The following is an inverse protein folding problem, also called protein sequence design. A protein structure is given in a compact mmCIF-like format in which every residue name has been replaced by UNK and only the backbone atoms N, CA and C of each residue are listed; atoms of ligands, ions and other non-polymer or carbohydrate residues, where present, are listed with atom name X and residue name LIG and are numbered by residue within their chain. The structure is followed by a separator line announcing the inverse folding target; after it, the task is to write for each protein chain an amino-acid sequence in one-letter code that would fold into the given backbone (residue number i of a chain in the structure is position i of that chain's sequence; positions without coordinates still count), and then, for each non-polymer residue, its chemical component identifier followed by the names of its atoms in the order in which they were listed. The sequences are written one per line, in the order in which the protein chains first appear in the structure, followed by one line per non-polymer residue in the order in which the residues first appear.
data_IF_432657393812
#
_entry.id   IF_432657393812
#
_cell.length_a   1.000
_cell.length_b   1.000
_cell.length_c   1.000
_cell.angle_alpha   90.00
_cell.angle_beta   90.00
_cell.angle_gamma   90.00
#
_symmetry.space_group_name_H-M   'P 1'
#
loop_
_entity.id
_entity.type
_entity.pdbx_description
1 polymer ?
#
# COMPACT_ATOMS: atom_id res chain seq x y z
N UNK A 1 -56.45 -29.79 2.79
CA UNK A 1 -55.31 -29.19 3.82
C UNK A 1 -54.37 -28.02 2.90
N UNK A 2 -54.57 -27.19 3.28
CA UNK A 2 -53.50 -25.71 2.55
C UNK A 2 -52.28 -25.17 3.34
N UNK A 3 -51.01 -25.69 3.38
CA UNK A 3 -50.38 -25.40 4.25
C UNK A 3 -49.84 -24.04 3.26
N UNK A 4 -49.55 -22.89 3.91
CA UNK A 4 -49.33 -21.62 3.73
C UNK A 4 -48.09 -21.24 4.35
N UNK A 5 -46.94 -21.17 3.30
CA UNK A 5 -45.79 -20.98 3.57
C UNK A 5 -45.73 -19.26 3.58
N UNK A 6 -45.34 -18.87 4.77
CA UNK A 6 -44.77 -17.69 5.02
C UNK A 6 -43.49 -17.33 4.80
N UNK A 7 -43.72 -16.39 4.02
CA UNK A 7 -42.39 -15.72 2.96
C UNK A 7 -41.89 -14.33 4.28
N UNK A 8 -41.17 -14.31 5.25
CA UNK A 8 -40.15 -12.81 5.99
C UNK A 8 -40.32 -12.52 4.97
N UNK A 9 -40.64 -10.90 4.74
CA UNK A 9 -40.39 -10.05 4.09
C UNK A 9 -39.39 -9.31 4.44
N UNK A 10 -38.00 -8.97 4.26
CA UNK A 10 -37.59 -7.80 5.24
C UNK A 10 -37.79 -6.72 4.29
N UNK A 11 -38.68 -5.81 5.53
CA UNK A 11 -38.88 -4.46 5.35
C UNK A 11 -37.66 -3.58 5.00
N UNK A 12 -37.43 -3.25 3.86
CA UNK A 12 -36.20 -1.99 3.78
C UNK A 12 -37.24 -0.72 4.37
N UNK A 13 -36.82 -0.20 5.58
CA UNK A 13 -37.12 0.47 5.49
C UNK A 13 -36.44 1.83 5.18
N UNK A 14 -37.10 2.36 3.97
CA UNK A 14 -36.76 3.70 3.34
C UNK A 14 -37.53 4.79 3.59
N UNK A 15 -36.60 5.63 4.88
CA UNK A 15 -36.75 6.72 5.41
C UNK A 15 -35.81 8.08 4.90
N UNK A 16 -36.94 8.15 4.14
CA UNK A 16 -36.80 9.80 3.30
C UNK A 16 -36.38 10.90 4.71
N UNK A 17 -35.52 11.27 4.90
CA UNK A 17 -35.11 12.00 5.76
C UNK A 17 -34.54 13.20 5.10
N UNK A 18 -35.27 14.59 4.72
CA UNK A 18 -35.04 15.65 4.10
C UNK A 18 -34.55 16.64 4.80
N UNK A 19 -33.41 16.50 4.38
CA UNK A 19 -32.30 18.32 4.96
C UNK A 19 -31.71 18.23 6.07
N UNK A 20 -30.34 18.91 6.08
CA UNK A 20 -29.72 19.26 6.94
C UNK A 20 -28.83 18.17 8.28
N UNK A 21 -27.74 17.67 7.05
CA UNK A 21 -27.26 16.82 8.41
C UNK A 21 -26.62 15.43 7.37
N UNK A 22 -27.19 15.46 5.85
CA UNK A 22 -26.27 14.30 5.31
C UNK A 22 -24.91 13.84 4.57
N UNK A 23 -24.00 14.38 5.72
CA UNK A 23 -22.80 14.17 4.81
C UNK A 23 -22.47 12.92 6.43
N UNK A 24 -23.14 12.81 7.88
CA UNK A 24 -23.21 11.84 8.54
C UNK A 24 -23.66 10.66 8.45
N UNK A 25 -24.88 10.46 7.86
CA UNK A 25 -25.66 9.18 7.86
C UNK A 25 -24.81 9.12 6.19
N UNK A 26 -24.40 9.47 5.36
CA UNK A 26 -24.00 8.53 3.87
C UNK A 26 -22.47 7.78 4.79
N UNK A 27 -21.53 8.72 5.06
CA UNK A 27 -20.40 7.87 5.71
C UNK A 27 -20.80 6.36 6.47
N UNK A 28 -21.56 6.23 6.98
CA UNK A 28 -22.14 5.30 8.01
C UNK A 28 -22.50 3.90 6.68
N UNK A 29 -23.16 4.52 5.80
CA UNK A 29 -23.96 3.72 4.66
C UNK A 29 -22.64 3.03 4.10
N UNK A 30 -21.23 3.80 3.20
CA UNK A 30 -20.61 3.46 2.64
C UNK A 30 -19.21 2.07 3.46
N UNK A 31 -19.77 2.20 4.52
CA UNK A 31 -18.66 1.40 5.10
C UNK A 31 -18.54 0.11 4.41
N UNK A 32 -19.94 -0.91 4.02
CA UNK A 32 -19.82 -1.89 2.89
C UNK A 32 -20.87 -1.88 1.55
N UNK A 33 -19.83 -2.53 0.93
CA UNK A 33 -20.74 -2.68 -0.37
C UNK A 33 -21.70 -4.17 -0.74
N UNK A 34 -22.71 -4.29 -1.60
CA UNK A 34 -22.68 -5.70 -1.86
C UNK A 34 -22.07 -6.71 -2.49
N UNK A 35 -21.51 -6.18 -2.98
CA UNK A 35 -20.11 -6.84 -3.53
C UNK A 35 -18.80 -7.57 -3.09
N UNK A 36 -18.86 -6.42 -1.27
CA UNK A 36 -18.04 -6.90 -0.26
C UNK A 36 -18.72 -7.91 0.40
N UNK A 37 -19.38 -8.07 0.54
CA UNK A 37 -20.30 -9.35 1.20
C UNK A 37 -19.55 -10.43 1.39
N UNK A 38 -18.55 -10.85 0.74
CA UNK A 38 -17.98 -12.24 0.76
C UNK A 38 -16.79 -12.28 1.84
N UNK A 39 -16.57 -10.82 2.00
CA UNK A 39 -14.97 -10.21 2.04
C UNK A 39 -14.29 -10.48 3.80
N UNK A 40 -15.65 -10.28 4.65
CA UNK A 40 -15.94 -10.20 5.72
C UNK A 40 -15.00 -8.86 6.54
N UNK A 41 -14.85 -8.29 6.43
CA UNK A 41 -14.30 -6.64 6.35
C UNK A 41 -14.45 -6.50 8.16
N UNK A 42 -13.15 -6.17 8.55
CA UNK A 42 -12.75 -5.99 9.93
C UNK A 42 -11.77 -4.46 10.01
N UNK A 43 -12.44 -3.80 10.44
CA UNK A 43 -11.80 -2.38 11.34
C UNK A 43 -10.97 -3.06 12.54
N UNK A 44 -9.75 -2.55 11.91
CA UNK A 44 -8.25 -2.86 13.12
C UNK A 44 -8.03 -1.63 14.17
N UNK A 45 -8.02 -0.61 13.69
CA UNK A 45 -7.79 0.65 14.23
C UNK A 45 -9.40 1.68 14.48
N UNK A 46 -8.88 2.67 14.89
CA UNK A 46 -10.18 3.78 15.14
C UNK A 46 -9.39 5.39 15.28
N UNK A 47 -8.83 5.63 14.76
CA UNK A 47 -8.02 7.01 14.78
C UNK A 47 -8.57 8.13 14.75
N UNK A 48 -9.47 8.62 15.67
CA UNK A 48 -10.13 9.76 15.02
C UNK A 48 -9.43 10.81 15.52
N UNK A 49 -8.60 10.84 16.44
CA UNK A 49 -7.70 12.20 16.50
C UNK A 49 -6.05 12.24 15.73
N UNK A 50 -5.85 11.14 15.31
CA UNK A 50 -4.09 11.35 14.95
C UNK A 50 -4.82 10.47 13.13
N UNK A 51 -3.47 10.34 12.71
CA UNK A 51 -3.79 10.33 10.77
C UNK A 51 -3.10 9.38 10.96
N UNK A 52 -3.59 8.23 10.67
CA UNK A 52 -2.56 7.35 9.99
C UNK A 52 -2.50 7.18 8.40
N UNK A 53 -0.99 7.45 8.03
CA UNK A 53 -0.70 7.62 6.60
C UNK A 53 -0.61 6.63 5.69
N UNK A 54 -1.78 7.14 4.73
CA UNK A 54 -1.55 6.07 3.31
C UNK A 54 0.07 7.28 2.56
N UNK A 55 -0.18 6.11 1.72
CA UNK A 55 1.24 6.94 0.41
C UNK A 55 0.68 7.86 -0.17
N UNK A 56 -0.72 8.57 -0.19
CA UNK A 56 -1.55 9.61 -0.65
C UNK A 56 -0.97 10.80 0.66
N UNK A 57 0.21 10.80 0.69
CA UNK A 57 -0.14 12.69 1.37
C UNK A 57 -0.64 13.46 0.90
N UNK A 58 -1.30 14.08 1.33
CA UNK A 58 -2.37 15.16 1.50
C UNK A 58 -1.38 16.48 0.73
N UNK A 59 -0.08 16.20 1.29
CA UNK A 59 0.87 17.20 0.47
C UNK A 59 2.12 16.67 -0.27
N UNK A 60 1.94 16.35 -1.43
CA UNK A 60 3.02 16.02 -2.12
C UNK A 60 4.47 16.37 -1.07
N UNK A 61 5.33 15.33 -1.17
CA UNK A 61 6.37 15.42 -0.38
C UNK A 61 7.30 16.64 -1.43
N UNK A 62 8.44 17.51 -0.65
CA UNK A 62 8.98 18.45 -1.74
C UNK A 62 9.64 17.81 -2.65
N UNK A 63 10.14 17.00 -2.91
CA UNK A 63 10.38 16.14 -4.20
C UNK A 63 9.84 15.79 -5.30
N UNK A 64 8.65 15.47 -5.05
CA UNK A 64 7.58 15.11 -5.69
C UNK A 64 6.78 15.93 -6.90
N UNK A 65 7.28 17.52 -6.26
CA UNK A 65 7.26 18.65 -6.98
C UNK A 65 8.50 18.59 -8.15
N UNK A 66 9.51 17.89 -8.08
CA UNK A 66 10.44 17.85 -9.41
C UNK A 66 10.09 17.31 -11.07
N UNK A 67 10.76 17.80 -11.58
CA UNK A 67 10.45 17.70 -13.17
C UNK A 67 9.95 16.43 -13.45
N UNK A 68 10.57 15.09 -12.89
CA UNK A 68 10.13 14.06 -13.16
C UNK A 68 8.53 13.70 -12.78
N UNK A 69 8.21 14.17 -11.12
CA UNK A 69 7.13 13.62 -11.14
C UNK A 69 5.79 14.75 -11.45
N UNK A 70 6.10 15.67 -11.95
CA UNK A 70 5.30 16.30 -12.78
C UNK A 70 4.35 15.56 -14.01
N UNK A 71 5.20 14.63 -14.20
CA UNK A 71 5.22 14.12 -15.70
C UNK A 71 4.75 12.68 -15.52
N UNK A 72 4.95 12.47 -14.42
CA UNK A 72 4.72 10.90 -14.09
C UNK A 72 2.97 10.78 -14.39
N UNK A 73 2.71 9.13 -14.58
CA UNK A 73 1.14 8.72 -14.42
C UNK A 73 1.21 8.63 -13.06
N UNK A 74 1.56 9.22 -11.83
CA UNK A 74 1.00 9.10 -10.71
C UNK A 74 0.08 10.14 -10.14
N UNK A 75 -0.11 11.39 -11.28
CA UNK A 75 -0.84 12.52 -11.43
C UNK A 75 -2.43 11.66 -12.18
N UNK A 76 -3.52 11.12 -11.32
CA UNK A 76 -4.72 10.91 -12.12
C UNK A 76 -4.73 12.28 -13.01
N UNK A 77 -5.60 12.04 -14.12
CA UNK A 77 -6.73 13.07 -14.83
C UNK A 77 -6.56 14.35 -14.21
N UNK A 78 -5.78 15.16 -14.72
CA UNK A 78 -5.74 16.81 -14.52
C UNK A 78 -7.66 16.99 -13.48
N UNK A 79 -8.30 16.39 -14.29
CA UNK A 79 -9.64 16.57 -13.76
C UNK A 79 -9.93 16.21 -12.01
N UNK A 80 -9.29 15.10 -11.45
CA UNK A 80 -9.67 14.62 -10.67
C UNK A 80 -8.95 14.78 -8.65
N UNK A 81 -7.99 15.95 -9.38
CA UNK A 81 -7.36 16.35 -8.04
C UNK A 81 -6.17 15.60 -7.25
N UNK A 82 -6.34 14.67 -7.77
CA UNK A 82 -5.83 13.20 -7.00
C UNK A 82 -4.44 12.97 -7.52
N UNK A 83 -3.83 13.21 -6.49
CA UNK A 83 -1.97 13.12 -6.96
C UNK A 83 -1.90 11.30 -6.39
N UNK A 84 -1.62 10.29 -7.04
CA UNK A 84 -1.21 9.02 -6.18
C UNK A 84 0.45 8.79 -5.92
N UNK A 85 0.73 8.10 -4.80
CA UNK A 85 1.96 7.92 -4.97
C UNK A 85 1.77 6.89 -4.13
N UNK A 86 2.70 6.33 -4.73
CA UNK A 86 2.60 4.29 -4.13
C UNK A 86 4.05 4.57 -3.59
N UNK A 87 3.42 4.91 -2.37
CA UNK A 87 4.70 4.29 -0.51
C UNK A 87 3.82 3.57 -0.34
N UNK A 88 4.48 2.52 0.13
CA UNK A 88 4.40 1.38 1.01
C UNK A 88 4.39 2.33 2.48
N UNK A 89 3.41 2.25 2.98
CA UNK A 89 2.86 2.98 4.32
C UNK A 89 2.76 1.86 5.35
N UNK A 90 2.33 0.41 4.65
CA UNK A 90 1.99 -0.60 5.95
C UNK A 90 2.34 -1.97 6.29
N UNK A 91 2.92 -2.64 6.66
CA UNK A 91 3.74 -3.80 6.42
C UNK A 91 2.87 -4.62 8.07
N UNK A 92 3.47 -6.11 7.61
CA UNK A 92 3.17 -7.11 8.25
C UNK A 92 4.95 -7.76 9.02
N UNK A 93 5.05 -8.28 10.29
CA UNK A 93 5.68 -8.86 11.06
C UNK A 93 6.19 -10.28 10.22
N UNK A 94 7.25 -10.53 10.26
CA UNK A 94 7.94 -11.72 9.61
C UNK A 94 7.05 -12.87 10.21
N UNK A 95 6.51 -12.43 11.46
CA UNK A 95 6.09 -13.90 11.99
C UNK A 95 4.61 -13.54 11.85
N UNK A 96 4.45 -12.59 11.34
CA UNK A 96 2.30 -12.59 11.13
C UNK A 96 1.92 -11.85 12.19
N UNK A 97 2.75 -11.62 13.08
CA UNK A 97 1.74 -11.00 14.75
C UNK A 97 2.02 -9.72 14.79
N UNK A 98 2.33 -8.66 14.36
CA UNK A 98 2.33 -7.59 14.52
C UNK A 98 2.07 -6.51 12.76
N UNK A 99 1.85 -5.25 13.37
CA UNK A 99 1.41 -4.71 12.01
C UNK A 99 2.12 -3.29 12.27
N UNK A 100 3.02 -3.15 11.18
CA UNK A 100 3.76 -1.67 11.38
C UNK A 100 3.23 -0.77 10.39
N UNK A 101 2.85 0.52 10.36
CA UNK A 101 2.41 1.75 9.73
C UNK A 101 2.74 2.81 10.05
N UNK A 102 2.42 3.96 9.21
CA UNK A 102 3.00 5.21 9.32
C UNK A 102 1.76 6.28 10.11
N UNK A 103 2.41 7.04 11.38
CA UNK A 103 1.49 7.80 11.88
C UNK A 103 2.19 9.25 12.04
N UNK A 104 1.32 9.90 11.59
CA UNK A 104 1.52 11.42 11.84
C UNK A 104 0.93 12.35 12.71
N UNK A 105 1.62 12.62 14.05
CA UNK A 105 2.09 13.30 15.06
C UNK A 105 3.03 14.38 14.88
N UNK A 106 2.48 15.37 15.37
CA UNK A 106 3.17 16.58 15.92
C UNK A 106 3.91 17.22 14.77
N UNK A 107 3.59 17.20 13.35
CA UNK A 107 4.45 17.45 12.28
C UNK A 107 5.40 16.48 11.73
N UNK A 108 5.70 15.48 12.48
CA UNK A 108 6.22 14.57 12.12
C UNK A 108 5.84 13.34 11.75
N UNK A 109 6.09 12.27 10.98
CA UNK A 109 5.71 11.37 10.83
C UNK A 109 6.48 9.63 10.37
N UNK A 110 5.88 8.92 11.34
CA UNK A 110 6.76 8.09 12.31
C UNK A 110 6.04 6.98 12.46
N UNK A 111 6.69 5.80 11.80
CA UNK A 111 6.56 4.22 12.04
C UNK A 111 5.59 3.94 13.66
N UNK A 112 4.83 3.53 13.48
CA UNK A 112 3.87 2.52 14.57
C UNK A 112 4.25 1.25 14.38
N UNK A 113 3.78 0.32 15.45
CA UNK A 113 4.37 -1.26 15.91
C UNK A 113 2.63 -1.42 16.52
N UNK A 114 1.81 -2.08 16.22
CA UNK A 114 1.03 -2.79 17.12
C UNK A 114 0.27 -4.23 16.71
N UNK A 115 -0.45 -5.26 17.87
CA UNK A 115 -0.17 -6.19 17.51
C UNK A 115 -1.35 -6.30 16.15
N UNK A 116 -1.57 -7.34 15.08
CA UNK A 116 -2.15 -7.51 14.26
C UNK A 116 -3.88 -8.12 14.14
N UNK A 117 -3.77 -8.97 15.20
CA UNK A 117 -5.22 -9.35 15.41
C UNK A 117 -6.03 -8.70 16.52
N UNK A 118 -5.77 -7.66 17.53
CA UNK A 118 -6.50 -7.09 18.20
C UNK A 118 -6.11 -5.74 18.26
N UNK A 119 -7.18 -5.21 18.91
CA UNK A 119 -7.19 -4.31 19.15
C UNK A 119 -6.52 -4.11 20.55
N UNK A 120 -5.40 -3.24 20.49
CA UNK A 120 -4.27 -3.19 21.29
C UNK A 120 -3.29 -1.53 20.81
N UNK A 121 -2.60 -0.76 22.46
CA UNK A 121 -2.07 0.09 22.54
C UNK A 121 -1.00 0.46 21.15
N UNK A 122 -0.55 1.26 19.89
CA UNK A 122 -0.07 1.39 19.21
C UNK A 122 1.82 1.54 20.09
N UNK A 123 3.18 1.18 19.71
CA UNK A 123 3.74 1.21 19.89
C UNK A 123 4.93 2.48 18.71
N UNK A 124 5.41 3.53 19.20
CA UNK A 124 5.82 4.41 18.17
C UNK A 124 7.51 3.40 18.66
N UNK A 125 7.78 3.51 17.22
CA UNK A 125 8.92 2.73 17.02
C UNK A 125 10.31 4.08 16.35
N UNK A 126 9.79 4.91 15.55
CA UNK A 126 10.92 6.09 14.77
C UNK A 126 10.30 7.13 15.39
N UNK A 127 11.44 8.41 15.27
CA UNK A 127 11.52 9.59 15.74
C UNK A 127 11.83 10.76 15.08
N UNK A 128 11.68 10.18 13.63
CA UNK A 128 11.90 11.11 12.25
C UNK A 128 10.73 11.38 11.41
N UNK A 129 10.53 11.61 10.08
CA UNK A 129 9.93 12.36 9.07
C UNK A 129 9.89 10.72 8.02
N UNK A 130 9.35 9.74 8.38
CA UNK A 130 9.65 8.45 7.77
C UNK A 130 8.43 8.84 6.33
N UNK A 131 9.10 8.36 5.51
CA UNK A 131 8.25 8.58 4.30
C UNK A 131 7.29 7.10 3.51
N UNK A 132 8.04 6.01 3.87
CA UNK A 132 7.95 4.89 3.45
C UNK A 132 8.83 3.95 4.08
N UNK A 133 8.42 2.56 4.03
CA UNK A 133 9.24 1.66 5.04
C UNK A 133 8.64 0.23 4.61
N UNK A 134 9.24 -1.03 4.65
CA UNK A 134 9.28 -2.40 4.85
C UNK A 134 9.97 -3.19 6.27
N UNK A 135 9.62 -4.34 6.49
CA UNK A 135 9.63 -5.09 7.70
C UNK A 135 10.40 -6.34 6.93
N UNK A 136 11.53 -6.63 7.53
CA UNK A 136 12.77 -7.91 6.83
C UNK A 136 12.63 -8.88 7.49
N UNK A 137 13.20 -9.86 7.48
CA UNK A 137 13.01 -11.07 8.34
C UNK A 137 14.12 -11.35 9.27
N UNK A 138 15.20 -10.35 9.14
CA UNK A 138 16.23 -10.39 10.37
C UNK A 138 15.71 -9.13 11.44
N UNK A 139 14.00 -8.65 11.13
CA UNK A 139 13.46 -8.26 12.28
C UNK A 139 13.82 -6.93 12.76
N UNK A 140 14.32 -6.50 11.21
CA UNK A 140 14.41 -4.87 10.77
C UNK A 140 13.20 -4.39 10.04
N UNK A 141 13.41 -2.88 10.31
CA UNK A 141 12.67 -2.33 9.57
C UNK A 141 13.41 -1.32 8.43
N UNK A 142 13.28 -1.23 7.13
CA UNK A 142 13.76 -0.46 6.73
C UNK A 142 13.40 0.73 6.06
N UNK A 143 13.52 2.11 6.22
CA UNK A 143 12.47 3.02 5.67
C UNK A 143 13.17 4.08 5.10
N UNK A 144 12.67 4.74 4.47
CA UNK A 144 12.67 6.12 3.96
C UNK A 144 12.65 7.38 4.67
N UNK A 145 14.14 7.36 5.12
CA UNK A 145 14.38 8.45 6.22
C UNK A 145 14.14 10.08 5.43
N UNK A 146 14.24 11.02 6.41
CA UNK A 146 13.91 12.17 5.74
C UNK A 146 14.45 13.50 7.06
N UNK A 147 15.48 14.16 5.97
CA UNK A 147 16.30 14.98 6.12
C UNK A 147 16.21 16.18 5.35
N UNK A 148 15.54 17.25 5.64
CA UNK A 148 15.54 17.90 4.68
C UNK A 148 14.91 18.31 3.45
N UNK A 149 15.63 18.10 2.05
CA UNK A 149 14.83 17.81 1.35
C UNK A 149 15.74 16.62 0.84
N UNK A 150 16.28 15.58 1.41
CA UNK A 150 17.19 14.88 1.65
C UNK A 150 16.56 13.44 2.03
N UNK A 151 16.79 12.02 1.10
CA UNK A 151 15.99 11.12 1.62
C UNK A 151 16.88 9.96 1.35
N UNK A 152 16.92 8.98 2.47
CA UNK A 152 17.99 8.09 2.79
C UNK A 152 17.19 6.84 2.47
N UNK A 153 17.82 5.96 2.85
CA UNK A 153 17.60 4.53 3.61
C UNK A 153 18.37 4.37 4.99
N UNK A 154 17.23 4.25 5.92
CA UNK A 154 17.98 3.64 7.41
C UNK A 154 17.39 2.59 7.71
N UNK A 155 17.91 1.83 8.82
CA UNK A 155 16.91 0.71 9.65
C UNK A 155 17.50 0.83 10.60
N UNK A 156 16.65 0.00 11.44
CA UNK A 156 16.38 -0.02 12.48
C UNK A 156 15.54 -1.34 13.35
N UNK A 157 16.24 -1.75 13.95
CA UNK A 157 15.14 -2.91 14.62
C UNK A 157 13.82 -2.94 15.30
N UNK A 158 12.96 -3.87 15.12
CA UNK A 158 11.38 -3.13 15.18
C UNK A 158 11.26 -3.70 17.07
N UNK A 159 12.35 -4.11 17.80
CA UNK A 159 12.54 -4.34 19.12
C UNK A 159 12.41 -3.06 19.61
N UNK A 160 12.31 -2.55 20.64
CA UNK A 160 12.87 -1.36 21.51
C UNK A 160 14.21 -1.24 21.75
N UNK A 161 14.73 0.13 21.94
CA UNK A 161 16.06 0.11 22.14
C UNK A 161 17.20 -0.21 21.80
N UNK A 162 16.56 -0.48 20.32
CA UNK A 162 17.58 -0.16 19.40
C UNK A 162 18.54 1.07 18.76
N UNK A 163 19.58 1.12 18.50
CA UNK A 163 20.20 2.44 17.36
C UNK A 163 19.64 2.03 16.00
N UNK A 164 19.30 3.04 15.32
CA UNK A 164 19.40 3.45 14.05
C UNK A 164 20.68 3.43 13.07
N UNK A 165 20.36 2.82 12.04
CA UNK A 165 21.41 2.49 11.31
C UNK A 165 21.52 3.33 9.73
N UNK A 166 21.99 4.03 9.60
CA UNK A 166 21.91 4.66 8.61
C UNK A 166 22.67 3.85 7.03
N UNK A 167 21.46 3.33 5.81
CA UNK A 167 21.99 2.47 4.93
C UNK A 167 22.25 3.10 3.55
N UNK A 168 21.82 4.18 3.34
CA UNK A 168 22.64 4.82 1.75
C UNK A 168 22.85 6.26 2.80
N UNK A 169 23.74 7.28 1.56
CA UNK A 169 24.42 8.27 1.89
C UNK A 169 23.72 9.47 1.45
N UNK A 170 22.63 9.14 1.29
CA UNK A 170 21.83 10.89 0.92
C UNK A 170 22.27 11.41 -0.11
N UNK A 171 23.12 11.51 -0.88
CA UNK A 171 23.54 11.89 -2.00
C UNK A 171 22.44 12.14 -3.16
N UNK A 172 21.63 10.89 -3.41
CA UNK A 172 20.42 10.89 -4.38
C UNK A 172 19.29 10.74 -3.60
N UNK A 173 18.22 11.15 -4.04
CA UNK A 173 16.86 10.85 -3.63
C UNK A 173 16.32 9.03 -3.49
N UNK A 174 16.44 8.24 -2.48
CA UNK A 174 16.55 6.91 -1.99
C UNK A 174 14.79 6.62 -1.27
N UNK A 175 14.23 5.80 -2.30
CA UNK A 175 12.87 5.45 -1.49
C UNK A 175 12.23 4.46 -1.20
N UNK A 176 11.12 3.82 -0.81
CA UNK A 176 10.40 2.68 -1.00
C UNK A 176 11.35 1.15 -0.62
N UNK A 177 12.23 1.43 0.49
CA UNK A 177 13.44 0.46 0.47
C UNK A 177 12.70 -1.18 1.20
N UNK A 178 13.14 -2.28 0.52
CA UNK A 178 12.52 -3.32 0.79
C UNK A 178 13.86 -4.76 0.80
N UNK A 179 13.76 -5.44 2.09
CA UNK A 179 14.77 -6.70 2.08
C UNK A 179 14.10 -7.34 2.65
N UNK A 180 14.34 -8.69 1.85
CA UNK A 180 14.26 -10.08 2.78
C UNK A 180 14.79 -10.31 3.97
N UNK A 181 16.23 -10.56 4.07
CA UNK A 181 16.67 -10.87 5.60
C UNK A 181 17.63 -10.00 5.56
N UNK A 182 17.65 -8.93 5.39
CA UNK A 182 18.67 -7.25 5.43
C UNK A 182 20.33 -7.56 5.33
N UNK A 183 20.57 -8.72 4.64
CA UNK A 183 22.05 -8.54 3.74
C UNK A 183 21.60 -7.89 2.48
N UNK A 184 20.81 -8.10 1.68
CA UNK A 184 20.50 -7.18 0.16
C UNK A 184 19.77 -6.23 0.47
N UNK A 185 19.46 -5.10 0.30
CA UNK A 185 18.58 -3.82 0.91
C UNK A 185 18.73 -3.13 -0.71
N UNK A 186 17.07 -3.83 -1.17
CA UNK A 186 16.47 -2.67 -2.62
C UNK A 186 16.01 -1.42 -2.29
N UNK A 187 15.80 -0.87 -3.00
CA UNK A 187 14.93 0.75 -3.12
C UNK A 187 14.55 1.25 -4.27
N UNK A 188 13.72 2.29 -4.95
CA UNK A 188 13.66 3.08 -5.66
C UNK A 188 14.67 4.12 -5.43
N UNK A 189 15.36 4.57 -6.59
CA UNK A 189 16.67 5.67 -7.00
C UNK A 189 15.76 6.61 -8.11
N UNK A 190 15.83 7.98 -8.06
CA UNK A 190 15.72 9.18 -8.09
C UNK A 190 16.71 9.68 -9.70
N UNK A 191 16.58 9.27 -10.63
CA UNK A 191 17.52 9.84 -11.95
C UNK A 191 17.40 10.97 -12.53
N UNK A 192 17.81 11.23 -14.01
CA UNK A 192 17.43 12.36 -14.70
C UNK A 192 16.95 11.23 -15.83
N UNK A 193 16.67 10.14 -16.13
CA UNK A 193 16.00 9.33 -16.48
C UNK A 193 14.83 8.29 -16.38
N UNK A 194 14.29 9.32 -14.98
CA UNK A 194 13.09 8.21 -14.27
C UNK A 194 13.84 7.58 -12.95
N UNK A 195 12.79 6.73 -12.42
CA UNK A 195 13.09 6.23 -11.29
C UNK A 195 13.78 4.28 -12.07
N UNK A 196 14.47 3.84 -10.62
CA UNK A 196 15.00 3.11 -11.04
C UNK A 196 14.93 2.08 -10.11
N UNK A 197 15.24 0.79 -9.93
CA UNK A 197 15.51 -0.29 -8.77
C UNK A 197 16.82 -0.09 -8.31
N UNK A 198 17.32 0.11 -7.38
CA UNK A 198 18.93 -0.31 -7.04
C UNK A 198 18.96 -1.13 -5.67
N UNK A 199 20.04 -1.88 -5.38
CA UNK A 199 20.40 -2.90 -4.82
C UNK A 199 21.46 -2.39 -4.04
N UNK A 200 21.66 -2.57 -2.58
CA UNK A 200 23.25 -2.42 -1.88
C UNK A 200 23.28 -3.88 -1.26
N UNK A 201 24.33 -4.10 -1.55
CA UNK A 201 25.01 -5.70 -0.61
C UNK A 201 25.16 -5.22 0.50
N UNK A 202 24.78 -5.67 1.62
CA UNK A 202 25.51 -5.09 2.93
C UNK A 202 26.85 -5.81 3.53
N UNK A 203 27.10 -6.61 3.13
CA UNK A 203 28.57 -7.18 3.14
C UNK A 203 29.46 -6.94 2.41
N UNK A 204 29.41 -5.97 1.53
CA UNK A 204 30.44 -5.31 0.68
C UNK A 204 30.83 -4.25 0.24
N UNK A 205 29.39 -3.67 0.29
CA UNK A 205 28.67 -2.43 -0.16
C UNK A 205 28.86 -1.85 -1.16
N UNK A 206 28.29 -2.86 -2.16
CA UNK A 206 28.54 -3.17 -3.97
C UNK A 206 27.05 -2.39 -3.65
N UNK A 207 26.90 -1.50 -4.55
CA UNK A 207 25.67 -1.07 -5.56
C UNK A 207 25.63 -1.20 -6.60
N UNK A 208 24.73 -2.04 -6.97
CA UNK A 208 23.88 -2.32 -8.27
C UNK A 208 22.44 -1.75 -8.78
N UNK A 209 22.39 -1.53 -10.03
CA UNK A 209 21.18 -0.98 -11.08
C UNK A 209 20.68 -2.25 -11.15
N UNK A 210 19.67 -2.27 -10.78
CA UNK A 210 18.72 -3.65 -11.44
C UNK A 210 17.97 -3.43 -12.14
N UNK A 211 17.13 -2.43 -12.16
CA UNK A 211 16.38 -1.78 -13.86
C UNK A 211 15.98 -0.85 -13.35
N UNK A 212 14.76 -0.63 -14.39
CA UNK A 212 14.17 0.65 -14.46
C UNK A 212 12.88 0.30 -13.72
N UNK A 213 12.43 1.25 -12.69
CA UNK A 213 11.13 1.43 -12.59
C UNK A 213 10.98 1.73 -10.81
N UNK A 214 10.20 0.99 -9.69
CA UNK A 214 10.33 1.36 -8.59
C UNK A 214 9.39 0.57 -7.79
N UNK A 215 9.27 0.84 -7.06
CA UNK A 215 7.54 0.17 -5.23
C UNK A 215 8.51 -1.15 -6.04
N UNK A 216 9.46 -2.00 -5.34
CA UNK A 216 9.75 -2.92 -5.42
C UNK A 216 9.00 -4.02 -4.50
N UNK A 217 8.51 -5.52 -5.01
CA UNK A 217 7.88 -6.19 -4.18
C UNK A 217 9.47 -7.51 -4.26
N UNK A 218 9.75 -7.76 -3.38
CA UNK A 218 10.88 -9.26 -3.51
C UNK A 218 9.78 -10.65 -3.44
N UNK A 219 10.60 -11.40 -4.15
CA UNK A 219 10.37 -12.97 -4.27
C UNK A 219 11.06 -13.58 -3.35
N UNK A 220 10.66 -14.17 -1.86
CA UNK A 220 11.42 -14.99 -1.05
C UNK A 220 12.34 -16.14 -1.53
N UNK A 221 11.96 -16.39 -2.77
CA UNK A 221 12.80 -17.72 -3.18
C UNK A 221 13.48 -17.61 -4.15
N UNK A 222 13.70 -16.71 -4.51
CA UNK A 222 14.37 -15.77 -5.88
C UNK A 222 14.99 -14.39 -5.50
N UNK A 223 16.18 -14.36 -5.06
CA UNK A 223 16.90 -12.82 -4.45
C UNK A 223 16.92 -12.23 -5.91
N UNK A 224 17.37 -12.16 -6.96
CA UNK A 224 17.59 -11.81 -7.98
C UNK A 224 16.53 -11.50 -8.64
N UNK A 225 14.80 -11.75 -8.32
CA UNK A 225 13.86 -11.60 -9.16
C UNK A 225 13.36 -10.49 -8.04
N UNK A 226 12.45 -9.48 -8.23
CA UNK A 226 11.19 -8.81 -7.89
C UNK A 226 9.98 -9.22 -9.13
N UNK A 227 9.06 -7.75 -8.47
CA UNK A 227 7.77 -7.21 -8.83
C UNK A 227 8.32 -6.02 -8.82
N UNK A 228 8.18 -5.17 -9.67
CA UNK A 228 8.22 -3.75 -9.23
C UNK A 228 6.79 -3.06 -10.28
N UNK A 229 6.71 -1.31 -10.44
CA UNK A 229 5.70 -0.68 -11.17
C UNK A 229 6.63 0.18 -11.79
N UNK A 230 6.45 0.36 -13.30
CA UNK A 230 7.23 1.08 -14.55
C UNK A 230 5.96 2.12 -14.91
N UNK A 231 5.79 2.59 -15.55
CA UNK A 231 5.48 3.94 -16.28
C UNK A 231 5.16 3.38 -17.66
N UNK A 232 3.97 3.07 -18.25
CA UNK A 232 4.17 2.87 -19.28
C UNK A 232 4.10 4.12 -20.50
N UNK A 233 4.33 3.96 -21.90
CA UNK A 233 4.33 5.18 -23.06
C UNK A 233 3.11 5.92 -22.64
N UNK A 234 1.86 5.14 -22.62
CA UNK A 234 0.22 6.13 -22.05
C UNK A 234 0.95 6.93 -21.01
N UNK A 235 1.72 6.66 -19.85
CA UNK A 235 1.41 7.18 -18.41
C UNK A 235 1.15 6.50 -17.61
N UNK A 236 0.28 5.22 -17.52
CA UNK A 236 0.04 4.36 -16.69
C UNK A 236 1.03 3.68 -16.07
N UNK A 237 0.87 3.48 -14.67
CA UNK A 237 1.70 2.76 -14.10
C UNK A 237 1.28 1.07 -14.16
N UNK A 238 2.19 0.01 -14.42
CA UNK A 238 2.20 -1.14 -14.52
C UNK A 238 2.79 -1.98 -13.54
N UNK A 239 2.31 -3.32 -13.18
CA UNK A 239 3.44 -4.06 -12.19
C UNK A 239 4.23 -5.09 -13.19
N UNK A 240 5.69 -5.17 -13.40
CA UNK A 240 6.64 -6.20 -14.18
C UNK A 240 7.31 -6.95 -13.04
N UNK A 241 6.91 -8.42 -13.60
CA UNK A 241 8.21 -9.01 -12.92
C UNK A 241 9.32 -8.74 -13.99
N UNK A 242 10.98 -8.87 -13.14
CA UNK A 242 12.25 -8.81 -13.05
C UNK A 242 12.77 -9.88 -12.83
N UNK A 243 13.83 -10.30 -13.34
CA UNK A 243 14.63 -10.93 -12.70
C UNK A 243 16.51 -10.09 -13.39
N UNK A 244 16.96 -9.53 -13.02
CA UNK A 244 18.36 -8.47 -13.60
C UNK A 244 19.01 -8.90 -13.33
N UNK A 245 19.37 -10.16 -12.94
CA UNK A 245 20.82 -11.15 -13.14
C UNK A 245 20.23 -11.67 -14.35
N UNK A 246 19.22 -12.50 -14.79
CA UNK A 246 19.19 -13.01 -16.04
C UNK A 246 19.08 -12.24 -17.21
N UNK A 247 18.59 -11.35 -16.75
CA UNK A 247 17.94 -10.08 -18.37
C UNK A 247 16.48 -10.54 -18.71
N UNK A 248 15.70 -10.95 -17.72
CA UNK A 248 14.18 -11.40 -17.68
C UNK A 248 13.53 -10.64 -17.29
N UNK A 249 12.53 -9.67 -18.22
CA UNK A 249 11.26 -8.48 -17.49
C UNK A 249 10.11 -9.40 -18.41
N UNK A 250 8.91 -9.05 -17.92
CA UNK A 250 8.00 -9.67 -18.07
C UNK A 250 6.51 -9.00 -17.66
N UNK A 251 5.92 -8.30 -18.40
CA UNK A 251 4.69 -7.61 -18.35
C UNK A 251 3.57 -8.48 -17.42
N UNK A 252 3.48 -7.96 -16.10
CA UNK A 252 2.52 -8.87 -15.49
C UNK A 252 0.72 -8.22 -15.49
N UNK A 253 0.99 -7.17 -15.43
CA UNK A 253 -0.27 -6.41 -15.48
C UNK A 253 -0.33 -4.97 -15.65
N UNK A 254 -1.22 -4.56 -16.56
CA UNK A 254 -1.58 -3.56 -17.42
C UNK A 254 -2.92 -3.43 -17.45
N UNK A 255 -3.51 -2.16 -17.63
CA UNK A 255 -5.01 -1.92 -17.88
C UNK A 255 -4.85 -0.48 -18.87
N UNK A 256 -5.99 -0.16 -19.59
CA UNK A 256 -5.88 1.35 -20.58
C UNK A 256 -5.91 2.71 -19.84
N UNK A 257 -7.27 1.85 -18.69
CA UNK A 257 -7.80 3.16 -17.81
C UNK A 257 -7.19 3.32 -16.91
N UNK A 258 -6.07 2.23 -16.21
CA UNK A 258 -6.06 2.10 -14.53
C UNK A 258 -4.45 2.40 -14.56
N UNK A 259 -4.33 2.60 -13.73
CA UNK A 259 -2.90 2.07 -13.07
C UNK A 259 -2.68 1.31 -11.66
N UNK A 260 -1.62 0.51 -11.32
CA UNK A 260 -1.38 0.18 -10.06
C UNK A 260 -0.28 -0.01 -9.52
N UNK A 261 0.33 -0.20 -8.54
CA UNK A 261 0.92 -0.10 -7.23
C UNK A 261 1.08 -0.75 -6.39
N UNK A 262 1.62 -0.74 -5.89
CA UNK A 262 2.17 -1.37 -4.28
C UNK A 262 1.66 -3.18 -4.50
N UNK A 263 2.49 -3.81 -5.14
CA UNK A 263 2.50 -4.83 -5.38
C UNK A 263 2.77 -5.51 -4.09
N UNK A 264 2.01 -6.77 -3.66
CA UNK A 264 2.98 -7.24 -2.80
C UNK A 264 2.14 -8.84 -2.93
N UNK A 265 3.54 -10.07 -2.89
CA UNK A 265 3.23 -11.12 -2.83
C UNK A 265 2.55 -11.86 -2.04
N UNK A 266 1.78 -13.03 -2.40
CA UNK A 266 1.22 -13.72 -1.70
C UNK A 266 2.10 -15.04 -1.11
N UNK A 267 1.89 -15.59 0.50
CA UNK A 267 2.85 -16.17 1.32
C UNK A 267 2.95 -17.84 -0.03
N UNK A 268 2.03 -18.00 -0.60
CA UNK A 268 2.10 -19.05 -1.72
C UNK A 268 2.47 -18.75 -3.17
N UNK A 269 2.87 -17.50 -3.46
CA UNK A 269 3.99 -16.89 -4.65
C UNK A 269 2.71 -16.76 -5.64
N UNK A 270 1.48 -17.21 -5.58
CA UNK A 270 0.85 -17.55 -6.83
C UNK A 270 -0.10 -16.24 -7.38
N UNK A 271 -0.46 -15.06 -6.09
CA UNK A 271 -1.06 -14.00 -6.43
C UNK A 271 0.00 -12.87 -6.11
N UNK A 272 -0.45 -11.58 -6.54
CA UNK A 272 0.08 -10.41 -5.84
C UNK A 272 -1.32 -9.71 -5.96
N UNK A 273 -1.18 -9.24 -4.26
CA UNK A 273 -2.82 -7.92 -4.43
C UNK A 273 -1.65 -6.73 -5.05
N UNK A 274 -2.44 -5.62 -5.26
CA UNK A 274 -2.09 -4.71 -5.85
C UNK A 274 -3.07 -3.29 -5.41
N UNK A 275 -3.02 -2.41 -5.13
CA UNK A 275 -3.80 -1.18 -5.25
C UNK A 275 -4.15 -0.25 -6.62
N UNK A 276 -5.16 0.48 -7.26
CA UNK A 276 -4.99 0.73 -8.53
C UNK A 276 -6.35 1.68 -8.40
N UNK A 277 -6.18 2.65 -8.95
CA UNK A 277 -7.42 3.31 -9.33
C UNK A 277 -8.73 2.64 -10.45
N UNK A 278 -9.73 3.20 -9.59
CA UNK A 278 -10.93 2.92 -10.13
C UNK A 278 -11.76 4.27 -10.15
N UNK A 279 -13.07 3.90 -10.44
CA UNK A 279 -14.26 4.87 -10.65
C UNK A 279 -15.70 4.29 -9.70
N UNK A 280 -15.69 4.43 -8.49
CA UNK A 280 -16.86 4.10 -8.02
C UNK A 280 -18.48 4.14 -8.74
N UNK A 281 -18.82 3.12 -8.60
CA UNK A 281 -20.12 3.15 -9.00
C UNK A 281 -21.35 3.82 -8.22
N UNK A 282 -20.91 3.96 -7.23
CA UNK A 282 -21.56 4.97 -6.38
C UNK A 282 -22.26 6.27 -6.36
N UNK A 283 -20.96 6.84 -6.71
CA UNK A 283 -20.91 8.43 -6.58
C UNK A 283 -19.98 8.89 -7.89
N UNK A 284 -19.23 7.85 -9.04
CA UNK A 284 -18.62 8.19 -10.19
C UNK A 284 -17.35 8.97 -9.64
N UNK A 285 -17.05 9.20 -8.60
CA UNK A 285 -15.48 9.79 -8.02
C UNK A 285 -14.19 8.89 -8.16
N UNK A 286 -12.67 9.09 -8.84
CA UNK A 286 -12.13 8.24 -8.70
C UNK A 286 -11.67 8.08 -7.68
N UNK A 287 -11.55 6.82 -7.13
CA UNK A 287 -10.89 6.33 -5.72
C UNK A 287 -9.66 5.44 -6.25
N UNK A 288 -9.31 4.88 -5.10
CA UNK A 288 -8.45 3.80 -5.21
C UNK A 288 -9.14 2.17 -4.18
N UNK A 289 -8.95 1.39 -5.44
CA UNK A 289 -9.24 -0.25 -4.68
C UNK A 289 -8.43 -1.38 -4.35
N UNK A 290 -8.47 -2.25 -4.04
CA UNK A 290 -7.74 -3.52 -3.84
C UNK A 290 -8.08 -4.21 -4.73
N UNK A 291 -7.02 -4.84 -5.46
CA UNK A 291 -7.29 -5.40 -6.81
C UNK A 291 -6.12 -7.05 -6.32
N UNK A 292 -6.57 -7.91 -6.89
CA UNK A 292 -5.76 -9.57 -7.24
C UNK A 292 -5.33 -9.86 -8.29
N UNK A 293 -3.91 -10.42 -8.68
CA UNK A 293 -3.83 -10.80 -10.03
C UNK A 293 -3.07 -12.44 -9.71
N UNK A 294 -3.01 -13.49 -10.63
CA UNK A 294 -2.61 -13.94 -10.43
C UNK A 294 -1.05 -14.09 -10.44
N UNK A 295 0.25 -14.14 -10.42
CA UNK A 295 1.73 -14.17 -10.98
C UNK A 295 2.10 -14.20 -12.00
N UNK A 296 0.67 -14.94 -13.14
CA UNK A 296 1.24 -15.29 -14.70
C UNK A 296 0.48 -13.98 -15.23
N UNK A 297 0.09 -13.38 -14.21
CA UNK A 297 -0.76 -12.57 -15.09
C UNK A 297 -2.10 -12.48 -15.49
N UNK A 298 -2.88 -13.66 -15.40
CA UNK A 298 -4.72 -14.13 -15.13
C UNK A 298 -4.71 -13.65 -14.23
N UNK A 299 -6.29 -14.00 -14.36
CA UNK A 299 -7.18 -13.76 -13.21
C UNK A 299 -7.12 -12.23 -12.51
N UNK A 300 -7.24 -11.00 -13.08
CA UNK A 300 -6.90 -9.62 -12.40
C UNK A 300 -8.65 -9.84 -11.83
N UNK A 301 -8.73 -9.58 -10.47
CA UNK A 301 -9.56 -9.13 -9.93
C UNK A 301 -10.07 -7.97 -8.75
N UNK A 302 -11.01 -7.34 -9.43
CA UNK A 302 -11.19 -6.35 -8.03
C UNK A 302 -11.78 -6.91 -7.11
N UNK A 303 -10.91 -6.45 -5.55
CA UNK A 303 -11.58 -7.18 -4.28
C UNK A 303 -12.23 -5.78 -3.14
N UNK A 304 -11.99 -4.55 -3.44
CA UNK A 304 -12.80 -3.76 -2.82
C UNK A 304 -13.55 -2.75 -3.70
N UNK A 305 -14.85 -2.07 -3.74
CA UNK A 305 -15.54 -1.41 -4.44
C UNK A 305 -16.22 -0.25 -3.71
N UNK A 306 -15.67 0.23 -2.45
CA UNK A 306 -16.44 1.62 -1.77
C UNK A 306 -15.45 2.27 -2.22
N UNK A 307 -16.32 3.63 -2.46
CA UNK A 307 -16.20 4.56 -2.90
C UNK A 307 -15.19 5.37 -2.13
N UNK A 308 -14.68 4.79 -1.19
CA UNK A 308 -13.09 5.21 0.04
C UNK A 308 -11.92 5.06 -0.96
N UNK A 309 -10.74 5.49 -0.57
CA UNK A 309 -9.43 5.09 -0.63
C UNK A 309 -8.87 3.56 0.05
N UNK A 310 -8.80 3.08 -0.84
CA UNK A 310 -8.31 1.75 -0.23
C UNK A 310 -7.20 1.43 -0.83
N UNK A 311 -5.75 0.97 -0.33
CA UNK A 311 -4.31 1.31 -0.22
C UNK A 311 -3.17 0.29 0.64
N UNK A 312 -2.64 0.33 -0.10
CA UNK A 312 -1.33 -0.49 0.58
C UNK A 312 -1.72 -1.94 1.03
N UNK A 313 -2.38 -2.62 0.04
CA UNK A 313 -2.36 -4.17 0.48
C UNK A 313 -1.13 -5.11 0.92
N UNK A 314 -1.29 -5.71 1.93
CA UNK A 314 -0.36 -6.18 2.57
C UNK A 314 -0.92 -7.82 3.22
N UNK A 315 -0.26 -8.58 2.26
CA UNK A 315 -0.86 -10.54 3.01
C UNK A 315 -0.45 -10.89 4.54
N UNK A 316 -1.69 -11.33 5.38
CA UNK A 316 -1.58 -12.29 5.81
C UNK A 316 -0.51 -12.97 5.52
N UNK A 317 0.51 -13.76 6.70
CA UNK A 317 1.70 -14.99 6.41
C UNK A 317 0.48 -16.04 6.29
N UNK A 318 -0.65 -16.04 6.31
CA UNK A 318 -1.43 -17.23 6.37
C UNK A 318 -1.73 -17.05 5.28
N UNK A 319 -1.85 -16.54 4.33
CA UNK A 319 -2.43 -15.85 2.57
C UNK A 319 -3.96 -16.04 3.05
N UNK A 320 -4.79 -16.09 3.76
CA UNK A 320 -6.22 -16.22 3.76
C UNK A 320 -7.06 -14.89 4.26
N UNK A 321 -5.92 -13.29 4.25
CA UNK A 321 -6.37 -12.03 4.54
C UNK A 321 -5.42 -11.43 3.94
N UNK A 322 -5.93 -9.82 3.81
CA UNK A 322 -5.24 -9.07 3.53
C UNK A 322 -5.90 -8.00 4.17
N UNK A 323 -4.41 -7.08 4.74
CA UNK A 323 -4.49 -6.12 5.37
C UNK A 323 -4.65 -4.80 4.39
N UNK A 324 -5.21 -3.60 4.54
CA UNK A 324 -5.03 -2.37 3.68
C UNK A 324 -5.76 -1.34 4.42
N UNK A 325 -4.66 -0.08 4.21
CA UNK A 325 -5.63 1.28 4.39
C UNK A 325 -6.57 1.65 4.17
N UNK A 326 -7.79 2.15 4.40
CA UNK A 326 -9.42 2.57 3.90
C UNK A 326 -9.45 3.60 4.94
N UNK A 327 -10.16 4.30 4.01
CA UNK A 327 -10.88 5.96 4.35
C UNK A 327 -12.23 5.52 4.38
N UNK A 328 -12.80 3.91 4.68
CA UNK A 328 -14.07 3.88 4.62
C UNK A 328 -14.47 4.02 5.93
N UNK A 329 -16.15 4.25 6.22
CA UNK A 329 -16.41 4.79 7.51
C UNK A 329 -15.57 5.56 8.51
N UNK A 330 -15.15 6.15 8.02
CA UNK A 330 -14.28 7.64 8.72
C UNK A 330 -14.60 9.37 8.06
N UNK A 331 -15.36 9.55 8.67
CA UNK A 331 -16.40 11.18 8.90
C UNK A 331 -14.96 11.80 8.01
N UNK A 332 -14.11 12.05 8.41
CA UNK A 332 -12.64 12.82 7.75
C UNK A 332 -11.99 12.78 6.91
N UNK A 333 -12.23 11.81 6.48
CA UNK A 333 -11.22 11.04 5.27
C UNK A 333 -10.31 10.20 5.61
N UNK A 334 -9.83 9.71 6.71
CA UNK A 334 -8.54 9.74 7.76
C UNK A 334 -8.21 8.45 7.22
N UNK A 335 -7.58 7.31 7.08
CA UNK A 335 -7.00 6.53 7.46
C UNK A 335 -7.09 5.32 8.04
N UNK A 336 -7.55 4.26 7.85
CA UNK A 336 -8.21 3.10 9.41
C UNK A 336 -7.11 1.70 9.16
N UNK A 337 -6.73 0.92 9.28
CA UNK A 337 -6.14 -0.36 8.62
C UNK A 337 -7.23 -1.21 9.28
N UNK A 338 -7.64 -2.01 7.73
CA UNK A 338 -8.79 -2.98 7.36
C UNK A 338 -8.10 -4.24 7.24
N UNK A 339 -8.94 -5.12 7.92
CA UNK A 339 -8.42 -6.64 7.19
C UNK A 339 -9.63 -7.36 6.42
N UNK A 340 -9.52 -8.06 5.12
CA UNK A 340 -10.47 -8.60 4.15
C UNK A 340 -10.31 -10.38 4.66
N UNK A 341 -11.05 -11.07 4.08
CA UNK A 341 -10.54 -11.79 3.73
C UNK A 341 -10.70 -12.34 2.52
N UNK A 342 -9.47 -13.26 2.12
CA UNK A 342 -9.25 -13.46 0.36
C UNK A 342 -9.58 -15.05 0.06
N UNK A 343 -10.83 -15.24 -0.64
CA UNK A 343 -11.37 -16.54 -0.65
C UNK A 343 -11.25 -16.76 -2.21
N UNK A 344 -10.93 -15.81 -3.00
CA UNK A 344 -10.25 -16.46 -4.64
C UNK A 344 -9.69 -17.93 -4.74
N UNK A 345 -10.35 -18.92 -5.30
CA UNK A 345 -9.89 -19.93 -5.38
C UNK A 345 -9.03 -19.79 -7.16
#
# INVERSE_FOLDING_TARGET
MKTSVKVLGFAVASALLTSCGSSKVANFLEAFTPEESGLNLVKLTDESTNSIISGNATKEPSWANRAYYKNSSWAYSAESHFKWCPLRTLAISPDGSKLAYLYKANGQTNIMIRNAGAQGAATQRTFRDVLAFSWAKDNKLYFSDRNGDNYYVSAINANQGSMMQQITNGSVIDWNPASLDGQKVYFSRQSANGPSVWSLDRKDGTLTSCASGYNVCLIPNDPEAFYCVRNSSSGRSEIWYVNYVKGQETLILTDEKRSFANPCLSPDGKWLAVEGNSTSAINNVVNTDIFAVRTDGSRLTQLTYNPSFDMCPVWAKDGRSIYFLSTRANRDNKYNIWRMNFNIE
#
